data_IF_189264306077
#
_entry.id   IF_189264306077
#
_cell.length_a   1.000
_cell.length_b   1.000
_cell.length_c   1.000
_cell.angle_alpha   90.00
_cell.angle_beta   90.00
_cell.angle_gamma   90.00
#
_symmetry.space_group_name_H-M   'P 1'
#
loop_
_entity.id
_entity.type
_entity.pdbx_description
1 polymer ?
#
# COMPACT_ATOMS: atom_id res chain seq x y z
N UNK A 1 -12.51 13.56 -57.70
CA UNK A 1 -12.25 13.67 -59.40
C UNK A 1 -11.56 15.33 -59.44
N UNK A 2 -10.72 14.65 -59.88
CA UNK A 2 -9.81 16.04 -60.68
C UNK A 2 -9.14 15.47 -61.86
N UNK A 3 -9.10 16.66 -62.83
CA UNK A 3 -9.11 16.28 -64.32
C UNK A 3 -7.63 16.25 -64.48
N UNK A 4 -6.78 15.69 -64.87
CA UNK A 4 -5.56 15.82 -65.51
C UNK A 4 -5.97 16.32 -67.09
N UNK A 5 -5.40 17.52 -66.99
CA UNK A 5 -5.03 18.28 -68.88
C UNK A 5 -3.74 17.20 -69.55
N UNK A 6 -4.55 16.44 -70.71
CA UNK A 6 -2.90 16.50 -71.38
C UNK A 6 -2.04 17.38 -72.08
N UNK A 7 -0.84 17.61 -71.38
CA UNK A 7 0.08 18.03 -72.72
C UNK A 7 0.89 16.74 -72.66
N UNK A 8 1.54 17.56 -74.50
CA UNK A 8 2.20 16.48 -75.28
C UNK A 8 3.44 16.59 -74.45
N UNK A 9 3.96 15.50 -74.56
CA UNK A 9 5.38 14.63 -74.02
C UNK A 9 6.14 14.97 -74.75
N UNK A 10 7.95 15.90 -75.12
CA UNK A 10 8.61 15.44 -75.85
C UNK A 10 9.29 14.33 -76.14
N UNK A 11 10.15 13.54 -77.26
CA UNK A 11 10.55 13.15 -77.58
C UNK A 11 12.16 12.46 -76.27
N UNK A 12 11.77 11.37 -75.82
CA UNK A 12 12.99 11.45 -75.07
C UNK A 12 14.13 10.33 -75.63
N UNK A 13 15.32 10.98 -75.72
CA UNK A 13 16.52 10.61 -75.93
C UNK A 13 16.97 9.27 -74.98
N UNK A 14 17.58 8.30 -75.84
CA UNK A 14 17.84 7.00 -74.80
C UNK A 14 18.91 7.04 -74.29
N UNK A 15 19.18 7.61 -73.95
CA UNK A 15 20.54 8.13 -72.93
C UNK A 15 20.44 8.11 -71.72
N UNK A 16 19.22 8.72 -71.20
CA UNK A 16 18.91 9.35 -70.17
C UNK A 16 18.44 8.12 -68.59
N UNK A 17 17.97 6.88 -69.27
CA UNK A 17 17.30 5.70 -68.53
C UNK A 17 17.98 5.53 -67.03
N UNK A 18 19.26 5.31 -67.39
CA UNK A 18 20.52 5.27 -66.16
C UNK A 18 20.96 6.07 -65.12
N UNK A 19 20.63 7.69 -65.33
CA UNK A 19 20.99 8.60 -64.54
C UNK A 19 19.02 8.59 -63.89
N UNK A 20 18.63 8.74 -64.00
CA UNK A 20 17.04 8.22 -63.71
C UNK A 20 16.49 7.67 -62.52
N UNK A 21 17.12 5.92 -62.71
CA UNK A 21 17.16 5.08 -62.15
C UNK A 21 18.15 4.83 -61.18
N UNK A 22 19.12 5.44 -60.97
CA UNK A 22 20.23 5.77 -60.01
C UNK A 22 19.93 7.12 -58.87
N UNK A 23 18.78 8.04 -59.77
CA UNK A 23 18.15 9.26 -58.24
C UNK A 23 16.92 8.45 -57.80
N UNK A 24 16.71 7.42 -58.76
CA UNK A 24 14.92 6.82 -57.71
C UNK A 24 15.55 5.90 -56.96
N UNK A 25 17.05 5.21 -57.23
CA UNK A 25 17.47 3.80 -56.39
C UNK A 25 17.44 4.83 -54.99
N UNK A 26 18.49 5.89 -55.07
CA UNK A 26 19.11 6.56 -53.85
C UNK A 26 18.04 7.31 -53.14
N UNK A 27 17.39 8.13 -53.65
CA UNK A 27 15.62 8.01 -53.00
C UNK A 27 15.15 6.97 -52.18
N UNK A 28 15.16 6.18 -52.86
CA UNK A 28 14.26 4.60 -52.14
C UNK A 28 14.96 3.89 -51.16
N UNK A 29 16.29 4.06 -51.15
CA UNK A 29 17.42 3.74 -50.26
C UNK A 29 17.23 4.59 -48.90
N UNK A 30 17.16 5.84 -48.80
CA UNK A 30 17.60 7.02 -48.03
C UNK A 30 15.96 6.76 -47.35
N UNK A 31 14.69 6.24 -47.72
CA UNK A 31 13.54 6.27 -47.42
C UNK A 31 13.10 5.13 -46.83
N UNK A 32 13.51 4.14 -47.19
CA UNK A 32 14.12 2.77 -46.08
C UNK A 32 15.22 3.04 -45.11
N UNK A 33 16.19 3.55 -45.14
CA UNK A 33 17.08 4.15 -44.37
C UNK A 33 16.62 4.66 -43.25
N UNK A 34 16.02 5.72 -43.26
CA UNK A 34 15.08 6.85 -42.60
C UNK A 34 13.60 6.57 -41.88
N UNK A 35 12.92 4.95 -42.65
CA UNK A 35 12.39 4.48 -41.59
C UNK A 35 12.53 3.43 -41.04
N UNK A 36 13.79 2.41 -41.63
CA UNK A 36 14.15 1.67 -40.48
C UNK A 36 15.17 2.14 -39.26
N UNK A 37 15.75 3.52 -38.99
CA UNK A 37 16.36 4.11 -38.33
C UNK A 37 14.62 4.90 -37.37
N UNK A 38 13.84 5.04 -37.90
CA UNK A 38 13.07 6.01 -37.12
C UNK A 38 12.07 4.63 -36.80
N UNK A 39 11.96 3.39 -37.29
CA UNK A 39 11.20 2.62 -36.05
C UNK A 39 12.28 2.00 -35.43
N UNK A 40 13.59 1.92 -35.60
CA UNK A 40 14.83 2.00 -34.59
C UNK A 40 14.52 2.40 -33.47
N UNK A 41 14.83 3.77 -33.39
CA UNK A 41 14.33 5.22 -32.16
C UNK A 41 13.22 4.81 -31.83
N UNK A 42 11.88 4.75 -32.10
CA UNK A 42 10.91 4.30 -31.59
C UNK A 42 10.61 3.04 -30.69
N UNK A 43 11.60 1.79 -31.17
CA UNK A 43 11.31 1.20 -30.66
C UNK A 43 12.60 0.54 -29.65
N UNK A 44 13.71 1.67 -29.21
CA UNK A 44 14.38 2.41 -28.39
C UNK A 44 13.95 3.00 -27.24
N UNK A 45 12.88 3.78 -28.45
CA UNK A 45 11.96 5.00 -27.07
C UNK A 45 11.17 4.39 -26.03
N UNK A 46 10.11 3.91 -27.08
CA UNK A 46 8.93 2.40 -26.28
C UNK A 46 9.69 1.68 -25.25
N UNK A 47 11.26 1.14 -25.54
CA UNK A 47 11.66 0.23 -24.82
C UNK A 47 12.59 1.05 -23.38
N UNK A 48 12.93 2.49 -23.73
CA UNK A 48 13.19 3.08 -22.95
C UNK A 48 12.63 3.90 -22.02
N UNK A 49 11.36 4.22 -22.42
CA UNK A 49 9.90 4.37 -22.03
C UNK A 49 9.40 3.38 -21.06
N UNK A 50 9.26 2.22 -21.51
CA UNK A 50 8.95 0.80 -20.27
C UNK A 50 10.01 0.47 -19.51
N UNK A 51 11.55 1.28 -19.71
CA UNK A 51 12.28 0.98 -18.20
C UNK A 51 12.27 2.26 -17.39
N UNK A 52 11.86 2.87 -17.75
CA UNK A 52 11.14 3.88 -16.49
C UNK A 52 10.41 3.19 -15.45
N UNK A 53 10.66 2.04 -14.63
CA UNK A 53 10.23 1.58 -13.44
C UNK A 53 9.74 2.32 -12.67
N UNK A 54 8.47 3.26 -12.99
CA UNK A 54 7.64 4.02 -11.95
C UNK A 54 7.79 3.04 -10.95
N UNK A 55 8.57 3.58 -9.74
CA UNK A 55 8.46 2.82 -7.87
C UNK A 55 6.79 3.88 -7.77
N UNK A 56 6.87 3.24 -6.69
CA UNK A 56 5.14 3.48 -6.31
C UNK A 56 5.09 3.41 -4.70
N UNK A 57 5.29 3.96 -3.87
CA UNK A 57 5.93 4.00 -2.05
C UNK A 57 4.67 3.83 -1.25
N UNK A 58 4.36 3.05 -0.67
CA UNK A 58 3.73 2.68 -0.06
C UNK A 58 3.65 3.02 1.48
N UNK A 59 3.06 3.86 2.68
CA UNK A 59 3.19 4.20 4.08
C UNK A 59 2.32 3.03 4.53
N UNK A 60 2.92 2.01 5.30
CA UNK A 60 2.01 1.48 6.51
C UNK A 60 2.29 1.55 7.88
N UNK A 61 1.47 2.45 8.57
CA UNK A 61 1.30 3.16 9.92
C UNK A 61 0.79 2.09 11.27
N UNK A 62 1.77 2.08 12.05
CA UNK A 62 1.24 1.46 13.51
C UNK A 62 0.17 1.56 13.75
N UNK A 63 -0.25 0.53 15.15
CA UNK A 63 -1.47 0.99 15.51
C UNK A 63 -0.86 2.30 16.58
N UNK A 64 -2.31 3.39 16.10
CA UNK A 64 -2.44 4.57 16.79
C UNK A 64 -2.79 4.44 18.12
N UNK A 65 -1.80 4.93 18.85
CA UNK A 65 -2.82 5.25 20.71
C UNK A 65 -2.68 5.82 21.26
N UNK A 66 -4.22 5.90 21.75
CA UNK A 66 -4.80 6.90 22.32
C UNK A 66 -4.64 8.56 21.92
N UNK A 67 -4.51 9.65 22.41
CA UNK A 67 -4.30 11.27 22.07
C UNK A 67 -2.94 11.54 21.97
N UNK A 68 -1.99 10.85 22.26
CA UNK A 68 -0.36 10.81 22.10
C UNK A 68 -0.28 10.52 21.01
N UNK A 69 -0.98 9.25 20.65
CA UNK A 69 -0.67 8.43 18.97
C UNK A 69 -1.17 9.65 18.03
N UNK A 70 -2.69 10.14 18.17
CA UNK A 70 -2.95 11.07 17.67
C UNK A 70 -2.71 12.33 17.26
N UNK A 71 -1.82 12.66 18.27
CA UNK A 71 -0.89 13.79 17.98
C UNK A 71 -0.06 13.78 17.08
N UNK A 72 0.68 12.80 17.51
CA UNK A 72 2.02 12.64 17.05
C UNK A 72 1.65 12.08 15.11
N UNK A 73 0.80 11.31 14.74
CA UNK A 73 0.29 11.62 13.29
C UNK A 73 0.12 12.31 12.61
N UNK A 74 -0.76 13.21 13.32
CA UNK A 74 -0.54 14.83 12.98
C UNK A 74 -0.04 15.48 12.60
N UNK A 75 1.23 15.49 13.71
CA UNK A 75 2.13 16.14 13.30
C UNK A 75 3.30 15.58 12.75
N UNK A 76 3.16 14.15 12.58
CA UNK A 76 4.08 14.00 11.71
C UNK A 76 4.54 13.35 10.08
N UNK A 77 2.99 12.55 9.89
CA UNK A 77 2.84 12.46 8.83
C UNK A 77 2.77 12.51 7.19
N UNK A 78 2.30 13.98 7.12
CA UNK A 78 2.79 14.28 6.18
C UNK A 78 4.04 15.01 5.81
N UNK A 79 4.80 14.97 6.68
CA UNK A 79 6.59 15.38 6.41
C UNK A 79 7.10 13.98 6.20
N UNK A 80 6.67 12.49 6.62
CA UNK A 80 7.19 11.35 6.49
C UNK A 80 6.50 10.89 4.63
N UNK A 81 5.44 11.39 4.27
CA UNK A 81 5.22 11.28 3.21
C UNK A 81 5.45 12.24 2.19
N UNK A 82 6.18 12.93 2.26
CA UNK A 82 6.73 14.24 1.62
C UNK A 82 8.11 13.57 1.25
N UNK A 83 9.09 13.13 2.84
CA UNK A 83 10.39 12.63 2.74
C UNK A 83 10.23 10.72 2.06
N UNK A 84 9.92 10.62 2.48
CA UNK A 84 9.93 8.73 1.51
C UNK A 84 9.20 9.01 0.38
N UNK A 85 8.34 10.42 -0.44
CA UNK A 85 7.50 9.94 -1.53
C UNK A 85 6.67 9.66 -1.57
N UNK A 86 5.96 9.36 -0.50
CA UNK A 86 4.77 8.42 -0.46
C UNK A 86 3.85 8.59 -0.52
N UNK A 87 3.30 8.15 -2.27
CA UNK A 87 1.88 7.94 -2.72
C UNK A 87 0.56 7.90 -2.04
N UNK A 88 0.61 6.69 -1.28
CA UNK A 88 -0.45 5.87 -0.51
C UNK A 88 0.25 5.60 0.70
N UNK A 89 -1.40 5.86 2.15
CA UNK A 89 -0.62 5.51 3.25
C UNK A 89 -1.83 4.91 3.51
N UNK A 90 -1.86 3.58 4.27
CA UNK A 90 -2.50 2.96 5.55
C UNK A 90 -2.25 3.25 6.63
N UNK A 91 -3.04 3.40 7.22
CA UNK A 91 -2.67 3.52 8.77
C UNK A 91 -3.70 2.89 9.81
N UNK A 92 -2.99 1.99 11.00
CA UNK A 92 -3.52 1.12 11.50
C UNK A 92 -4.26 2.33 13.05
N UNK A 93 -5.90 2.38 13.02
CA UNK A 93 -6.23 3.09 13.65
C UNK A 93 -6.97 2.82 15.13
N UNK A 94 -6.78 1.31 15.18
CA UNK A 94 -7.74 0.19 16.44
C UNK A 94 -8.25 1.09 17.30
N UNK A 95 -6.65 2.10 18.17
CA UNK A 95 -6.69 1.74 19.14
C UNK A 95 -6.46 3.71 19.50
N UNK A 96 -7.16 4.65 18.79
CA UNK A 96 -6.95 5.93 19.18
C UNK A 96 -7.80 6.46 19.94
N UNK A 97 -8.81 5.56 20.53
CA UNK A 97 -9.44 5.74 21.45
C UNK A 97 -9.03 5.47 22.91
N UNK A 98 -7.66 4.62 22.67
CA UNK A 98 -6.66 3.84 23.42
C UNK A 98 -7.28 2.28 23.44
N UNK A 99 -8.77 2.56 23.46
CA UNK A 99 -9.27 0.96 22.97
C UNK A 99 -10.86 1.23 21.49
N UNK A 100 -10.73 0.94 20.47
CA UNK A 100 -11.18 1.84 19.27
C UNK A 100 -11.26 2.85 18.58
N UNK A 101 -11.97 3.30 18.04
CA UNK A 101 -11.42 4.82 17.13
C UNK A 101 -13.25 5.35 17.41
N UNK A 102 -13.17 6.46 17.18
CA UNK A 102 -14.95 7.14 17.18
C UNK A 102 -14.38 7.65 15.84
N UNK A 103 -16.15 8.35 14.99
CA UNK A 103 -15.76 8.58 13.12
C UNK A 103 -15.06 10.01 13.55
N UNK A 104 -14.88 11.20 14.63
CA UNK A 104 -14.20 12.24 14.45
C UNK A 104 -12.45 12.23 14.49
N UNK A 105 -11.79 10.85 15.37
CA UNK A 105 -10.43 10.26 14.97
C UNK A 105 -10.24 9.43 13.70
N UNK A 106 -11.02 9.07 13.42
CA UNK A 106 -10.81 8.61 11.87
C UNK A 106 -11.05 9.46 10.84
N UNK A 107 -11.73 10.75 11.07
CA UNK A 107 -11.55 12.07 10.24
C UNK A 107 -10.11 12.64 10.27
N UNK A 108 -9.98 12.78 11.88
CA UNK A 108 -8.54 13.21 12.46
C UNK A 108 -7.49 12.68 11.32
N UNK A 109 -7.33 11.28 10.79
CA UNK A 109 -6.50 10.68 10.87
C UNK A 109 -6.42 10.51 9.03
N UNK A 110 -7.53 10.55 8.47
CA UNK A 110 -7.65 10.91 7.40
C UNK A 110 -7.26 12.27 7.02
N UNK A 111 -7.37 13.49 7.37
CA UNK A 111 -6.99 14.68 7.43
C UNK A 111 -5.55 14.81 7.58
N UNK A 112 -4.78 14.00 8.61
CA UNK A 112 -3.74 14.50 8.74
C UNK A 112 -2.82 13.52 7.52
N UNK A 113 -3.25 13.22 6.36
CA UNK A 113 -3.04 12.18 5.37
C UNK A 113 -2.98 10.81 4.95
N UNK A 114 -3.46 10.13 5.67
CA UNK A 114 -3.64 8.76 5.41
C UNK A 114 -4.68 8.85 4.61
N UNK A 115 -4.86 7.94 3.94
CA UNK A 115 -5.14 7.57 2.24
C UNK A 115 -6.62 6.80 2.76
N UNK A 116 -6.00 5.23 3.74
CA UNK A 116 -7.09 3.92 4.35
C UNK A 116 -6.77 3.86 5.70
N UNK A 117 -7.81 3.55 6.41
CA UNK A 117 -7.52 3.55 7.86
C UNK A 117 -7.86 1.50 7.99
N UNK A 118 -7.27 1.00 8.45
CA UNK A 118 -7.08 -0.25 8.49
C UNK A 118 -7.84 -0.50 10.73
N UNK A 119 -8.23 -1.52 10.98
CA UNK A 119 -8.70 -1.68 12.31
C UNK A 119 -8.55 -3.45 12.50
N UNK A 120 -8.63 -3.73 14.32
CA UNK A 120 -8.52 -5.17 14.56
C UNK A 120 -9.57 -5.46 15.37
N UNK A 121 -9.20 -5.94 16.59
CA UNK A 121 -9.68 -6.75 17.54
C UNK A 121 -10.34 -5.27 18.52
N UNK A 122 -10.56 -4.52 18.40
CA UNK A 122 -11.02 -3.57 19.08
C UNK A 122 -11.87 -2.68 17.99
N UNK A 123 -11.96 -3.01 17.05
CA UNK A 123 -13.01 -2.66 16.45
C UNK A 123 -14.48 -1.57 16.45
N UNK A 124 -15.23 -2.85 17.29
CA UNK A 124 -16.54 -1.91 17.90
C UNK A 124 -16.37 -1.90 18.86
N UNK A 125 -15.39 -1.52 19.49
CA UNK A 125 -15.19 -1.07 20.88
C UNK A 125 -15.96 0.36 21.25
N UNK A 126 -16.30 1.25 20.33
CA UNK A 126 -16.87 2.55 20.29
C UNK A 126 -18.02 2.27 19.49
N UNK A 127 -19.20 2.41 19.66
CA UNK A 127 -20.56 1.72 19.22
C UNK A 127 -20.38 2.84 18.39
N UNK A 128 -20.46 3.80 18.37
CA UNK A 128 -20.46 5.50 17.54
C UNK A 128 -19.84 4.94 16.00
N UNK A 129 -18.54 4.23 16.16
CA UNK A 129 -18.02 3.82 14.48
C UNK A 129 -18.95 2.93 13.59
N UNK A 130 -20.17 2.34 14.54
CA UNK A 130 -20.84 1.73 13.43
C UNK A 130 -20.95 2.18 11.96
N UNK A 131 -22.16 3.26 12.71
CA UNK A 131 -22.52 3.71 10.97
C UNK A 131 -21.33 4.30 10.53
N UNK A 132 -20.18 4.75 10.65
CA UNK A 132 -19.36 5.29 10.16
C UNK A 132 -18.53 5.09 9.25
N UNK A 133 -18.69 3.26 9.67
CA UNK A 133 -17.91 2.05 8.86
C UNK A 133 -18.89 1.56 7.95
N UNK A 134 -20.30 1.41 8.18
CA UNK A 134 -20.76 1.37 6.90
C UNK A 134 -20.95 2.57 5.65
N UNK A 135 -20.94 3.45 5.68
CA UNK A 135 -20.85 4.83 4.77
C UNK A 135 -19.69 5.24 4.42
N UNK A 136 -18.26 5.30 4.89
CA UNK A 136 -17.13 5.34 4.80
C UNK A 136 -16.20 3.92 4.11
N UNK A 137 -15.95 4.22 2.96
CA UNK A 137 -14.89 3.59 2.36
C UNK A 137 -13.56 3.12 2.64
N UNK A 138 -12.87 4.28 3.32
CA UNK A 138 -11.40 4.52 3.87
C UNK A 138 -11.45 4.07 5.31
N UNK A 139 -12.22 3.12 6.00
CA UNK A 139 -11.83 2.64 7.02
C UNK A 139 -12.30 1.05 6.75
N UNK A 140 -11.40 0.35 7.51
CA UNK A 140 -11.48 -1.15 6.97
C UNK A 140 -11.70 -1.96 8.39
N UNK A 141 -12.60 -2.66 8.52
CA UNK A 141 -12.33 -3.80 9.82
C UNK A 141 -11.92 -5.08 9.20
N UNK A 142 -11.62 -6.14 9.96
CA UNK A 142 -11.08 -6.95 9.81
C UNK A 142 -11.96 -8.35 8.56
N UNK A 143 -11.62 -8.50 7.99
CA UNK A 143 -12.60 -9.18 6.50
C UNK A 143 -12.90 -10.76 7.16
N UNK A 144 -11.84 -11.29 8.05
CA UNK A 144 -12.66 -12.74 8.22
C UNK A 144 -14.01 -12.70 9.58
N UNK A 145 -14.30 -11.34 10.14
CA UNK A 145 -15.44 -11.52 10.79
C UNK A 145 -16.97 -11.64 10.48
N UNK A 146 -17.60 -11.89 10.86
CA UNK A 146 -19.57 -12.43 10.04
C UNK A 146 -19.78 -11.38 9.17
N UNK A 147 -20.10 -11.11 8.03
CA UNK A 147 -20.49 -10.55 6.77
C UNK A 147 -21.36 -9.42 7.30
N UNK A 148 -22.34 -9.76 8.59
CA UNK A 148 -23.65 -9.03 8.80
C UNK A 148 -22.85 -7.77 9.75
N UNK A 149 -21.55 -8.07 10.03
CA UNK A 149 -20.83 -6.85 11.30
C UNK A 149 -21.03 -5.88 10.51
N UNK A 150 -21.05 -4.62 11.10
CA UNK A 150 -20.92 -3.18 10.71
C UNK A 150 -19.79 -2.84 9.51
N UNK A 151 -19.40 -2.37 8.60
CA UNK A 151 -18.51 -1.87 8.16
C UNK A 151 -17.86 -3.19 6.74
N UNK A 152 -16.60 -2.79 6.05
CA UNK A 152 -16.04 -4.05 5.03
C UNK A 152 -14.54 -3.92 5.32
N UNK A 153 -14.12 -5.23 4.82
CA UNK A 153 -12.94 -5.75 5.01
C UNK A 153 -11.67 -5.57 4.30
N UNK A 154 -12.07 -4.87 3.02
CA UNK A 154 -11.29 -4.37 2.00
C UNK A 154 -11.85 -3.39 0.58
N UNK A 155 -11.33 -2.73 -0.16
CA UNK A 155 -11.55 -1.79 -0.89
C UNK A 155 -10.36 -1.66 -1.82
N UNK A 156 -10.79 -1.30 -2.66
CA UNK A 156 -10.15 -1.13 -4.10
C UNK A 156 -9.89 0.62 -4.44
N UNK A 157 -8.31 0.88 -4.57
CA UNK A 157 -8.17 2.70 -4.02
C UNK A 157 -7.82 2.80 -5.36
N UNK A 158 -8.51 3.74 -6.63
CA UNK A 158 -7.27 4.67 -7.27
C UNK A 158 -6.14 5.37 -6.80
N UNK A 159 -5.26 4.93 -7.66
CA UNK A 159 -3.76 5.67 -7.52
C UNK A 159 -2.89 5.85 -8.74
N UNK A 160 -1.95 6.87 -8.86
CA UNK A 160 -1.15 7.26 -9.90
C UNK A 160 -0.72 5.88 -10.91
N UNK A 161 -0.71 4.64 -10.28
CA UNK A 161 -0.13 3.78 -10.94
C UNK A 161 -1.03 2.31 -11.36
N UNK A 162 -2.95 2.83 -11.36
CA UNK A 162 -3.76 2.15 -11.27
C UNK A 162 -4.30 1.70 -10.16
N UNK A 163 -5.34 0.98 -9.84
CA UNK A 163 -5.94 0.40 -8.68
C UNK A 163 -5.28 -0.38 -8.07
N UNK A 164 -5.05 -0.38 -6.36
CA UNK A 164 -4.28 -1.03 -5.41
C UNK A 164 -5.73 -1.05 -4.90
N UNK A 165 -5.58 -2.53 -4.23
CA UNK A 165 -6.32 -2.98 -2.92
C UNK A 165 -5.81 -2.82 -1.71
N UNK A 166 -6.66 -2.37 -0.64
CA UNK A 166 -6.31 -2.51 0.70
C UNK A 166 -7.34 -3.78 1.34
N UNK A 167 -6.72 -4.61 2.40
CA UNK A 167 -7.35 -5.35 3.01
C UNK A 167 -6.77 -5.80 4.37
N UNK A 168 -7.72 -6.05 5.68
CA UNK A 168 -7.39 -6.14 7.08
C UNK A 168 -7.76 -7.74 6.92
N UNK A 169 -7.25 -8.06 7.75
CA UNK A 169 -7.39 -9.60 8.18
C UNK A 169 -7.29 -9.46 9.82
N UNK A 170 -7.65 -10.68 10.29
CA UNK A 170 -7.51 -11.28 11.95
C UNK A 170 -6.81 -12.59 11.88
N UNK A 171 -5.67 -12.48 13.14
CA UNK A 171 -4.87 -13.28 13.49
C UNK A 171 -6.05 -14.94 14.17
N UNK A 172 -5.89 -15.71 14.72
CA UNK A 172 -6.45 -16.87 15.52
C UNK A 172 -6.05 -17.42 16.40
N UNK A 173 -4.87 -17.00 16.53
CA UNK A 173 -3.56 -17.54 17.77
C UNK A 173 -3.38 -16.88 18.83
N UNK A 174 -4.23 -16.65 20.10
CA UNK A 174 -4.03 -16.05 20.59
C UNK A 174 -5.11 -14.90 20.77
N UNK A 175 -6.13 -14.46 19.95
CA UNK A 175 -6.94 -13.76 19.78
C UNK A 175 -8.25 -13.66 20.35
N UNK A 176 -8.81 -12.90 20.63
CA UNK A 176 -10.08 -13.16 20.89
C UNK A 176 -11.00 -12.71 20.46
N UNK A 177 -12.53 -14.01 20.13
CA UNK A 177 -13.40 -13.31 19.73
C UNK A 177 -13.93 -14.53 18.28
N UNK A 178 -13.02 -15.47 18.29
CA UNK A 178 -13.22 -16.48 17.11
C UNK A 178 -13.71 -16.32 16.11
N UNK A 179 -12.57 -15.28 15.19
CA UNK A 179 -12.89 -15.48 13.74
C UNK A 179 -12.48 -16.26 12.93
N UNK A 180 -12.98 -16.21 11.51
CA UNK A 180 -12.74 -17.12 10.30
C UNK A 180 -11.35 -17.41 10.29
N UNK A 181 -11.18 -18.55 9.10
CA UNK A 181 -9.69 -18.55 9.31
C UNK A 181 -9.06 -17.42 8.08
N UNK A 182 -8.14 -16.97 8.83
CA UNK A 182 -7.54 -15.57 8.01
C UNK A 182 -6.96 -16.55 6.45
N UNK A 183 -6.83 -17.64 6.64
CA UNK A 183 -6.06 -18.47 5.51
C UNK A 183 -7.04 -18.16 3.94
N UNK A 184 -8.23 -18.63 4.26
CA UNK A 184 -9.43 -18.94 3.22
C UNK A 184 -9.57 -17.47 3.39
N UNK A 185 -10.09 -16.62 4.32
CA UNK A 185 -10.63 -15.46 3.81
C UNK A 185 -9.53 -14.88 3.15
N UNK A 186 -8.27 -14.91 2.81
CA UNK A 186 -6.97 -14.25 2.21
C UNK A 186 -7.33 -14.79 0.66
N UNK A 187 -7.86 -16.46 0.59
CA UNK A 187 -7.87 -16.77 -0.43
C UNK A 187 -9.31 -16.52 -1.53
N UNK A 188 -10.25 -16.38 -1.00
CA UNK A 188 -11.32 -15.51 -0.89
C UNK A 188 -11.10 -14.12 -1.50
N UNK A 189 -10.86 -13.26 -0.93
CA UNK A 189 -10.09 -11.95 -0.81
C UNK A 189 -9.02 -11.86 -2.34
N UNK A 190 -8.65 -12.47 -2.67
CA UNK A 190 -7.62 -12.48 -3.99
C UNK A 190 -8.33 -12.86 -4.91
N UNK A 191 -8.98 -13.61 -4.90
CA UNK A 191 -10.03 -14.12 -5.74
C UNK A 191 -10.95 -13.19 -6.12
N UNK A 192 -11.25 -12.28 -5.40
CA UNK A 192 -12.61 -11.18 -5.48
C UNK A 192 -12.01 -10.12 -5.57
N UNK A 193 -10.62 -9.89 -5.81
CA UNK A 193 -9.59 -8.69 -6.26
C UNK A 193 -9.03 -8.71 -7.25
N UNK A 194 -9.01 -10.07 -8.02
CA UNK A 194 -8.05 -10.25 -9.03
C UNK A 194 -6.71 -9.94 -9.43
N UNK A 195 -6.35 -9.32 -10.41
CA UNK A 195 -4.98 -9.19 -10.97
C UNK A 195 -4.79 -8.11 -9.89
N UNK A 196 -5.13 -6.87 -9.23
CA UNK A 196 -5.06 -5.71 -8.67
C UNK A 196 -4.01 -6.00 -7.42
N UNK A 197 -2.54 -4.94 -7.14
CA UNK A 197 -1.94 -5.07 -6.25
C UNK A 197 -2.50 -4.96 -4.73
N UNK A 198 -2.66 -6.25 -4.00
CA UNK A 198 -3.31 -6.29 -2.42
C UNK A 198 -2.04 -5.95 -1.44
N UNK A 199 -2.61 -4.85 -0.83
CA UNK A 199 -1.82 -4.46 0.46
C UNK A 199 -2.25 -5.09 1.39
N UNK A 200 -1.93 -5.65 2.72
CA UNK A 200 -2.73 -6.53 3.56
C UNK A 200 -2.22 -5.98 4.93
N UNK A 201 -3.19 -5.66 6.05
CA UNK A 201 -2.77 -5.83 7.14
C UNK A 201 -3.14 -6.88 8.08
N UNK A 202 -2.43 -7.46 8.58
CA UNK A 202 -2.81 -8.95 9.08
C UNK A 202 -2.44 -8.29 10.87
N UNK A 203 -3.22 -8.51 11.21
CA UNK A 203 -3.65 -7.70 13.08
C UNK A 203 -3.97 -9.34 13.37
N UNK A 204 -2.42 -9.53 13.85
CA UNK A 204 -2.45 -10.60 15.38
C UNK A 204 -1.41 -10.88 16.00
N UNK A 205 -1.64 -11.82 16.71
CA UNK A 205 -0.63 -12.06 18.32
C UNK A 205 0.66 -12.68 17.72
N UNK A 206 0.22 -13.46 17.57
CA UNK A 206 1.12 -14.80 17.08
C UNK A 206 2.51 -14.34 15.48
N UNK A 207 3.57 -14.11 15.90
CA UNK A 207 4.74 -13.82 14.91
C UNK A 207 4.76 -14.90 14.08
N UNK A 208 4.34 -16.27 14.35
CA UNK A 208 4.05 -17.80 13.75
C UNK A 208 3.31 -17.49 12.68
N UNK A 209 2.22 -17.25 12.75
CA UNK A 209 0.70 -16.52 12.12
C UNK A 209 0.78 -15.51 11.30
N UNK A 210 1.62 -14.43 11.92
CA UNK A 210 2.02 -13.53 10.75
C UNK A 210 2.94 -14.08 9.54
N UNK A 211 4.06 -14.75 9.99
CA UNK A 211 4.94 -15.01 8.83
C UNK A 211 4.21 -16.29 8.12
N UNK A 212 3.82 -17.06 8.55
CA UNK A 212 2.75 -18.16 8.00
C UNK A 212 2.64 -17.51 7.21
N UNK A 213 1.39 -16.41 6.79
CA UNK A 213 0.64 -15.57 6.19
C UNK A 213 1.51 -15.03 5.10
N UNK A 214 2.43 -14.50 5.84
CA UNK A 214 3.31 -13.71 4.57
C UNK A 214 3.88 -14.76 3.87
N UNK A 215 4.22 -16.03 3.54
CA UNK A 215 4.82 -16.83 3.09
C UNK A 215 3.71 -17.14 2.13
N UNK A 216 2.28 -17.24 2.64
CA UNK A 216 1.17 -18.33 2.28
C UNK A 216 0.83 -17.32 0.68
N UNK A 217 0.99 -16.06 1.27
CA UNK A 217 0.89 -14.87 0.27
C UNK A 217 1.73 -14.47 -0.37
N UNK A 218 3.44 -14.81 -0.78
CA UNK A 218 4.29 -14.79 -1.31
C UNK A 218 4.17 -14.85 -2.90
N UNK A 219 4.27 -13.36 -3.42
CA UNK A 219 3.91 -13.64 -4.88
C UNK A 219 2.69 -13.41 -5.19
N UNK A 220 1.81 -13.94 -4.29
CA UNK A 220 -0.04 -13.17 -4.38
C UNK A 220 -0.52 -11.85 -3.49
N UNK A 221 0.40 -11.47 -3.05
CA UNK A 221 0.03 -9.54 -2.46
C UNK A 221 1.35 -8.73 -2.59
N UNK A 222 0.87 -7.50 -2.67
CA UNK A 222 2.15 -6.59 -2.77
C UNK A 222 2.87 -6.52 -1.74
N UNK A 223 2.06 -6.41 -0.69
CA UNK A 223 2.82 -6.16 0.76
C UNK A 223 1.84 -6.78 1.85
N UNK A 224 2.27 -7.35 2.79
CA UNK A 224 2.07 -7.88 4.09
C UNK A 224 2.55 -7.54 5.19
N UNK A 225 1.90 -6.70 5.70
CA UNK A 225 2.66 -6.58 7.51
C UNK A 225 1.45 -6.43 8.86
N UNK A 226 2.67 -6.97 9.66
CA UNK A 226 1.43 -7.34 11.00
C UNK A 226 1.40 -6.22 11.50
N UNK A 227 0.39 -6.20 12.56
CA UNK A 227 0.12 -4.96 13.61
C UNK A 227 -0.34 -5.70 15.10
N UNK A 228 -1.26 -5.35 16.23
CA UNK A 228 -1.47 -5.69 17.21
C UNK A 228 -0.37 -5.50 18.46
N UNK A 229 0.88 -6.14 18.42
CA UNK A 229 2.24 -6.10 19.44
C UNK A 229 2.30 -4.61 20.09
N UNK A 230 2.35 -3.85 19.20
CA UNK A 230 2.72 -2.34 19.63
C UNK A 230 4.26 -2.57 19.56
N UNK A 231 4.84 -3.43 19.32
CA UNK A 231 6.51 -3.51 18.85
C UNK A 231 7.15 -3.51 17.94
N UNK A 232 7.83 -2.79 17.43
CA UNK A 232 8.49 -2.89 15.49
C UNK A 232 9.36 -4.08 15.78
N UNK A 233 8.92 -4.65 14.75
CA UNK A 233 10.20 -5.77 14.57
C UNK A 233 11.13 -5.43 13.87
N UNK A 234 12.20 -6.14 13.41
CA UNK A 234 13.45 -5.67 12.82
C UNK A 234 13.78 -6.80 11.50
N UNK A 235 12.90 -6.83 11.16
CA UNK A 235 12.96 -8.48 9.78
C UNK A 235 12.03 -7.95 8.68
N UNK A 236 12.03 -6.20 8.77
CA UNK A 236 11.38 -5.84 6.89
C UNK A 236 12.55 -6.40 5.82
N UNK A 237 11.92 -7.10 4.64
CA UNK A 237 12.16 -7.90 3.94
C UNK A 237 11.41 -7.72 2.51
N UNK A 238 11.78 -8.27 1.67
CA UNK A 238 11.06 -8.75 0.06
C UNK A 238 11.30 -10.42 0.23
N UNK A 239 10.17 -10.86 0.31
CA UNK A 239 10.06 -12.25 0.24
C UNK A 239 10.32 -12.34 -1.46
N UNK A 240 10.99 -13.98 -1.34
CA UNK A 240 11.30 -14.76 -2.62
C UNK A 240 10.37 -14.32 -3.79
N UNK A 241 9.05 -14.22 -3.78
CA UNK A 241 8.41 -13.98 -5.03
C UNK A 241 7.86 -12.71 -4.72
N UNK A 242 8.53 -11.45 -4.21
CA UNK A 242 8.23 -10.24 -4.48
C UNK A 242 7.01 -9.55 -3.59
N UNK A 243 6.75 -10.66 -2.68
CA UNK A 243 5.95 -9.56 -1.25
C UNK A 243 6.92 -9.03 -0.92
N UNK A 244 6.22 -8.02 0.05
CA UNK A 244 7.30 -6.88 0.99
C UNK A 244 6.46 -7.75 2.00
N UNK A 245 7.36 -7.57 3.55
CA UNK A 245 6.90 -8.43 4.83
C UNK A 245 7.61 -7.19 5.72
N UNK A 246 6.79 -7.00 7.09
CA UNK A 246 7.38 -6.81 8.30
C UNK A 246 6.29 -7.92 9.17
N UNK A 247 6.90 -8.26 10.64
CA UNK A 247 6.31 -8.98 11.49
C UNK A 247 5.31 -8.12 12.40
N UNK A 248 5.85 -7.28 12.49
CA UNK A 248 4.99 -5.91 13.30
C UNK A 248 5.70 -4.14 12.81
N UNK A 249 4.37 -3.45 12.56
CA UNK A 249 4.78 -2.30 12.48
C UNK A 249 5.06 -1.53 13.20
N UNK A 250 4.84 -1.73 14.72
CA UNK A 250 4.52 -1.10 16.16
C UNK A 250 3.81 -0.43 15.90
N UNK A 251 3.65 0.71 17.14
CA UNK A 251 2.63 1.97 17.38
C UNK A 251 3.14 3.31 17.47
N UNK A 252 1.79 4.00 17.06
CA UNK A 252 2.04 5.33 17.03
C UNK A 252 1.50 5.80 18.27
N UNK A 253 2.64 6.20 19.28
CA UNK A 253 2.02 6.58 20.80
C UNK A 253 3.22 6.45 21.93
N UNK A 254 2.90 6.49 22.94
CA UNK A 254 4.19 7.23 24.24
C UNK A 254 4.90 6.19 24.24
N UNK A 255 6.18 6.91 24.22
CA UNK A 255 7.55 6.03 24.21
C UNK A 255 7.91 5.31 25.64
N UNK A 256 7.57 6.17 26.73
CA UNK A 256 7.76 5.48 28.07
C UNK A 256 6.39 4.86 28.42
N UNK A 257 5.88 3.48 27.79
CA UNK A 257 4.97 3.22 28.18
C UNK A 257 5.04 1.63 27.71
N UNK A 258 4.12 0.66 28.81
CA UNK A 258 4.02 -0.72 28.19
C UNK A 258 2.31 -0.74 27.46
N UNK A 259 3.30 -0.80 26.34
CA UNK A 259 2.18 -1.32 24.98
C UNK A 259 1.41 0.33 24.94
N UNK A 260 1.75 1.31 25.26
CA UNK A 260 0.66 2.36 25.62
C UNK A 260 0.14 2.95 26.64
N UNK A 261 0.35 1.72 27.55
CA UNK A 261 -0.28 2.06 29.00
C UNK A 261 0.98 2.14 30.21
N UNK A 262 0.21 3.45 30.97
CA UNK A 262 0.84 3.75 32.33
C UNK A 262 1.88 2.51 32.67
N UNK A 263 3.07 2.42 33.14
CA UNK A 263 4.01 1.43 32.99
C UNK A 263 3.49 0.75 35.02
N UNK A 264 3.32 1.77 35.65
CA UNK A 264 3.34 1.01 37.09
C UNK A 264 1.29 0.48 37.21
N UNK A 265 0.79 0.95 36.35
CA UNK A 265 -0.49 -0.01 35.92
C UNK A 265 -0.49 -1.37 35.40
N UNK A 266 0.35 -1.75 34.30
CA UNK A 266 1.05 -2.56 33.64
C UNK A 266 1.95 -3.42 34.67
N UNK A 267 2.64 -2.87 35.51
CA UNK A 267 3.23 -3.56 36.73
C UNK A 267 2.28 -3.80 37.89
N UNK A 268 1.41 -3.21 38.33
CA UNK A 268 0.64 -3.89 38.86
C UNK A 268 -0.21 -4.95 38.93
N UNK A 269 -0.59 -5.56 37.48
CA UNK A 269 -1.69 -5.98 37.02
C UNK A 269 -0.57 -7.39 37.11
N UNK A 270 0.67 -7.54 36.80
CA UNK A 270 1.06 -8.51 36.48
C UNK A 270 1.36 -9.31 37.85
N UNK A 271 1.68 -8.10 38.92
CA UNK A 271 1.98 -8.65 40.09
C UNK A 271 0.87 -9.32 41.00
N UNK A 272 -0.20 -9.47 40.06
CA UNK A 272 -1.63 -9.70 40.20
C UNK A 272 -2.59 -8.45 41.58
N UNK A 273 -1.92 -7.72 41.40
CA UNK A 273 -2.70 -6.12 42.40
C UNK A 273 -3.81 -5.76 41.47
N UNK A 274 -4.83 -5.23 42.32
CA UNK A 274 -5.91 -4.59 41.83
C UNK A 274 -5.27 -3.20 40.99
N UNK A 275 -5.89 -3.38 40.14
CA UNK A 275 -5.44 -2.36 38.61
C UNK A 275 -6.62 -1.32 38.57
N UNK A 276 -6.69 -0.14 38.68
CA UNK A 276 -7.25 1.02 38.08
C UNK A 276 -7.69 0.86 36.56
N UNK A 277 -8.09 1.87 36.00
CA UNK A 277 -9.06 1.92 34.65
C UNK A 277 -7.03 2.21 33.67
N UNK A 278 -7.10 1.37 32.77
CA UNK A 278 -5.95 1.72 32.17
C UNK A 278 -5.65 2.94 31.40
N UNK A 279 -4.32 4.09 31.64
CA UNK A 279 -4.30 5.32 31.51
C UNK A 279 -2.86 5.25 30.08
N UNK A 280 -2.95 6.41 29.45
CA UNK A 280 -2.30 6.29 28.50
C UNK A 280 -1.33 7.85 28.95
N UNK A 281 0.19 7.06 29.32
CA UNK A 281 0.85 8.49 29.94
C UNK A 281 1.02 9.52 28.73
N UNK A 282 1.25 10.80 29.37
CA UNK A 282 1.65 12.02 28.97
C UNK A 282 2.59 11.98 28.52
N UNK A 283 3.73 12.51 27.46
CA UNK A 283 5.20 12.58 26.85
C UNK A 283 5.32 12.69 25.29
N UNK A 284 6.35 12.32 25.32
CA UNK A 284 6.76 12.15 24.05
C UNK A 284 6.43 10.91 23.11
N UNK A 285 5.69 11.24 22.00
CA UNK A 285 5.68 9.52 21.38
C UNK A 285 6.78 9.47 19.81
N UNK A 286 6.25 8.13 19.69
CA UNK A 286 6.99 7.57 18.74
C UNK A 286 6.12 6.70 17.22
N UNK A 287 6.25 7.82 16.38
CA UNK A 287 5.43 6.89 15.27
C UNK A 287 6.24 5.98 14.51
N UNK A 288 5.51 4.89 14.84
CA UNK A 288 6.32 3.53 13.62
C UNK A 288 5.73 3.19 12.32
N UNK A 289 6.40 2.65 11.47
CA UNK A 289 5.68 2.24 10.46
C UNK A 289 6.66 1.61 9.32
N UNK A 290 6.62 1.16 7.89
CA UNK A 290 7.47 1.12 6.87
C UNK A 290 6.83 1.39 5.73
N UNK A 291 7.51 1.89 4.69
CA UNK A 291 7.87 2.02 3.65
C UNK A 291 8.16 0.70 2.83
N UNK A 292 6.97 0.14 1.96
CA UNK A 292 6.94 -0.40 0.81
C UNK A 292 7.29 0.43 -0.57
N UNK A 293 7.97 -0.18 -1.71
CA UNK A 293 8.87 0.24 -2.52
C UNK A 293 8.08 -0.48 -3.68
N UNK A 294 7.13 -0.70 -4.32
CA UNK A 294 6.53 -1.02 -5.19
C UNK A 294 6.67 -0.90 -7.36
N UNK A 295 7.05 -1.72 -7.61
CA UNK A 295 7.26 -1.93 -8.94
C UNK A 295 5.83 -1.43 -10.07
N UNK A 296 5.64 -0.41 -10.87
CA UNK A 296 4.47 0.18 -11.10
C UNK A 296 4.03 -0.97 -11.97
N UNK A 297 4.70 -1.67 -13.19
CA UNK A 297 4.62 -2.38 -13.43
C UNK A 297 4.30 -4.02 -13.44
N UNK A 298 4.80 -4.53 -12.53
CA UNK A 298 4.42 -5.63 -11.87
C UNK A 298 3.41 -5.75 -10.49
N UNK A 299 3.21 -4.96 -9.80
CA UNK A 299 2.72 -4.62 -8.72
C UNK A 299 3.24 -5.82 -7.81
N UNK A 300 4.77 -5.57 -7.90
CA UNK A 300 5.47 -6.54 -6.89
C UNK A 300 6.27 -5.37 -6.28
N UNK A 301 6.67 -5.93 -4.62
CA UNK A 301 7.69 -4.94 -4.06
C UNK A 301 9.25 -5.62 -4.08
N UNK A 302 9.71 -4.16 -4.44
CA UNK A 302 11.16 -4.00 -4.50
C UNK A 302 12.08 -3.73 -3.38
N UNK A 303 11.32 -3.24 -2.37
CA UNK A 303 12.02 -2.70 -1.28
C UNK A 303 11.39 -2.63 -0.22
N UNK A 304 11.61 -3.40 0.97
CA UNK A 304 10.98 -2.94 2.30
C UNK A 304 11.76 -1.81 3.47
N UNK A 305 11.14 -0.91 4.12
CA UNK A 305 12.04 -0.14 4.77
C UNK A 305 11.19 0.47 6.38
N UNK A 306 11.60 0.23 7.46
CA UNK A 306 11.26 0.74 8.58
C UNK A 306 10.96 2.22 9.10
N UNK A 307 10.44 2.56 9.40
CA UNK A 307 10.25 4.28 9.74
C UNK A 307 10.19 4.25 11.03
N UNK A 308 10.55 5.12 11.69
CA UNK A 308 10.75 5.56 13.20
C UNK A 308 10.58 6.83 12.96
N UNK A 309 9.91 7.84 13.84
CA UNK A 309 9.75 9.05 13.97
C UNK A 309 9.72 9.54 15.87
N UNK A 310 10.54 9.89 16.31
CA UNK A 310 10.23 10.50 17.71
C UNK A 310 9.86 12.13 17.89
N UNK A 311 8.83 12.55 18.92
CA UNK A 311 8.20 13.73 18.55
C UNK A 311 9.60 14.91 19.02
#
# INVERSE_FOLDING_TARGET
MIRLSSKAVPPICQNDFFGVWLQCASFFSQYIMVNEIWKWYNVKNTTKLRELQMEFHVLAVGDVTGAGGLRSIKKHLRALKKLYHVEFCVVNGENASGVGITPQQADEILDAGADVITLGNHTWNRREICDYLEESRYILRPANFLPSLPGRGWGVYETQIGPVAVANLIGRCNMNFGPDNPFHAADKLLKDVGDIPVLLDFHAEATSEKLAMAYYLDGRAAAVWGTHTHVQTADETVLPKGTGYITDLGMVGPVYSVLGVKPEQSIALFRGELTSRFEWPAGPCRLCGAVFTLDSASGKCTSAERVTVDD
#
